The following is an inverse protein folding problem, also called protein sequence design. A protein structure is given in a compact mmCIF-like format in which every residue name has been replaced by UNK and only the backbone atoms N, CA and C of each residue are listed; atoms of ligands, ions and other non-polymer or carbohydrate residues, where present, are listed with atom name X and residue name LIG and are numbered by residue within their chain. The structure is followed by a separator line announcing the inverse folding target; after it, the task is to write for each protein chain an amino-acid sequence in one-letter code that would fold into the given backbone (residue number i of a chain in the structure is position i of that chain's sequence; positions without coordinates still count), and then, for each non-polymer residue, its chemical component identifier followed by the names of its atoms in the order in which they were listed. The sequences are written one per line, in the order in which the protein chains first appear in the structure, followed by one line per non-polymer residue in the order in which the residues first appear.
data_IF_032454709915
#
_entry.id   IF_032454709915
#
_cell.length_a   1.000
_cell.length_b   1.000
_cell.length_c   1.000
_cell.angle_alpha   90.00
_cell.angle_beta   90.00
_cell.angle_gamma   90.00
#
_symmetry.space_group_name_H-M   'P 1'
#
loop_
_entity.id
_entity.type
_entity.pdbx_description
1 polymer ?
#
# COMPACT_ATOMS: atom_id res chain seq x y z
N UNK A 1 -1.62 -18.54 -1.84
CA UNK A 1 -1.36 -17.98 -2.81
C UNK A 1 -0.65 -19.25 -4.04
N UNK A 2 -0.85 -19.20 -5.17
CA UNK A 2 -0.37 -19.79 -6.01
C UNK A 2 1.46 -20.54 -6.41
N UNK A 3 1.92 -21.35 -6.62
CA UNK A 3 3.41 -21.57 -7.10
C UNK A 3 3.69 -20.56 -8.52
N UNK A 4 2.49 -20.44 -8.85
CA UNK A 4 2.70 -20.35 -10.41
C UNK A 4 2.99 -18.56 -10.57
N UNK A 5 2.03 -17.86 -9.18
CA UNK A 5 1.65 -16.49 -9.28
C UNK A 5 3.57 -15.65 -8.98
N UNK A 6 3.78 -16.71 -7.79
CA UNK A 6 5.11 -16.64 -7.31
C UNK A 6 6.25 -16.18 -8.43
N UNK A 7 6.53 -17.62 -9.09
CA UNK A 7 7.33 -17.22 -10.26
C UNK A 7 7.06 -16.20 -10.84
N UNK A 8 5.75 -15.54 -11.19
CA UNK A 8 5.93 -15.37 -12.40
C UNK A 8 6.08 -13.59 -11.98
N UNK A 9 5.86 -13.40 -10.83
CA UNK A 9 6.43 -12.26 -9.32
C UNK A 9 8.57 -12.07 -9.74
N UNK A 10 9.19 -13.73 -9.30
CA UNK A 10 10.12 -13.42 -9.24
C UNK A 10 11.05 -13.61 -10.79
N UNK A 11 10.06 -13.23 -11.80
CA UNK A 11 10.55 -13.48 -13.06
C UNK A 11 10.16 -12.20 -13.75
N UNK A 12 9.44 -11.31 -12.72
CA UNK A 12 9.46 -9.82 -13.12
C UNK A 12 8.49 -9.72 -14.36
N UNK A 13 7.48 -10.79 -14.56
CA UNK A 13 6.68 -10.48 -15.71
C UNK A 13 4.84 -10.13 -14.89
N UNK A 14 4.94 -10.43 -13.87
CA UNK A 14 3.48 -9.25 -13.13
C UNK A 14 3.80 -8.82 -12.05
N UNK A 15 3.20 -7.66 -11.45
CA UNK A 15 3.23 -7.31 -10.37
C UNK A 15 2.52 -7.78 -9.91
N UNK A 16 2.74 -7.72 -8.35
CA UNK A 16 1.87 -8.79 -6.98
C UNK A 16 0.52 -7.07 -6.88
N UNK A 17 -0.34 -7.43 -6.36
CA UNK A 17 -1.28 -6.72 -5.84
C UNK A 17 -0.59 -6.08 -4.35
N UNK A 18 -1.19 -5.38 -3.73
CA UNK A 18 -1.19 -4.82 -2.77
C UNK A 18 -1.46 -6.04 -1.78
N UNK A 19 -2.40 -6.57 -1.58
CA UNK A 19 -2.89 -7.26 -0.51
C UNK A 19 -2.06 -8.81 -0.94
N UNK A 20 -1.41 -9.50 -2.09
CA UNK A 20 -0.50 -10.02 -2.35
C UNK A 20 0.97 -9.04 -1.69
N UNK A 21 1.78 -8.83 -2.04
CA UNK A 21 3.14 -7.82 -1.38
C UNK A 21 2.94 -8.47 -0.15
N UNK A 22 1.87 -7.97 0.53
CA UNK A 22 1.69 -7.76 2.27
C UNK A 22 1.97 -9.18 1.94
N UNK A 23 1.43 -10.29 1.98
CA UNK A 23 1.24 -11.68 1.97
C UNK A 23 3.12 -12.38 1.65
N UNK A 24 3.54 -11.67 0.38
CA UNK A 24 4.84 -12.47 0.49
C UNK A 24 5.86 -11.89 1.81
N UNK A 25 5.46 -10.44 1.96
CA UNK A 25 6.40 -9.82 2.79
C UNK A 25 6.34 -10.32 4.61
N UNK A 26 5.10 -10.97 4.88
CA UNK A 26 5.10 -11.23 5.53
C UNK A 26 5.43 -12.76 6.20
N UNK A 27 4.90 -13.27 5.02
CA UNK A 27 5.68 -15.29 4.97
C UNK A 27 7.38 -15.36 4.65
N UNK A 28 7.98 -14.30 4.20
CA UNK A 28 8.98 -14.08 4.06
C UNK A 28 9.93 -13.75 5.18
N UNK A 29 9.17 -13.15 6.11
CA UNK A 29 9.80 -12.28 8.05
C UNK A 29 10.28 -11.55 7.33
N UNK A 30 10.00 -10.44 6.15
CA UNK A 30 10.52 -8.83 5.82
C UNK A 30 9.94 -8.06 6.41
N UNK A 31 10.29 -6.76 6.08
CA UNK A 31 9.66 -6.02 6.29
C UNK A 31 9.08 -4.88 5.09
N UNK A 32 7.99 -4.24 5.32
CA UNK A 32 7.63 -3.42 4.41
C UNK A 32 8.96 -2.74 3.34
N UNK A 33 9.77 -1.94 4.18
CA UNK A 33 11.02 -1.38 3.69
C UNK A 33 11.90 -1.92 3.48
N UNK A 34 11.83 -3.36 3.22
CA UNK A 34 12.75 -3.92 2.65
C UNK A 34 12.60 -4.54 1.19
N UNK A 35 10.93 -4.10 0.58
CA UNK A 35 10.86 -4.26 -0.77
C UNK A 35 10.90 -3.10 -1.66
N UNK A 36 10.87 -1.81 -0.81
CA UNK A 36 11.65 -0.80 -1.53
C UNK A 36 13.23 -0.91 -1.84
N UNK A 37 13.40 -1.59 -3.28
CA UNK A 37 14.94 -1.15 -3.51
C UNK A 37 15.41 -0.04 -3.14
N UNK A 38 17.01 -0.07 -3.52
CA UNK A 38 17.80 0.78 -3.07
C UNK A 38 17.87 2.02 -3.67
N UNK A 39 18.25 2.72 -3.28
CA UNK A 39 17.82 4.55 -3.95
C UNK A 39 19.04 4.32 -5.58
N UNK A 40 18.52 4.21 -6.86
CA UNK A 40 19.88 4.93 -7.47
C UNK A 40 20.65 5.45 -7.04
N UNK A 41 21.81 4.31 -7.39
CA UNK A 41 23.13 4.97 -7.43
C UNK A 41 23.87 6.30 -7.61
N UNK A 42 23.26 6.81 -8.42
CA UNK A 42 24.08 8.54 -8.96
C UNK A 42 23.53 9.14 -8.43
N UNK A 43 23.08 9.15 -7.33
CA UNK A 43 23.06 10.73 -6.50
C UNK A 43 24.71 10.60 -6.09
N UNK A 44 25.15 12.08 -5.73
CA UNK A 44 26.00 12.35 -5.03
C UNK A 44 25.15 13.27 -4.13
N UNK A 45 24.99 12.69 -2.97
CA UNK A 45 24.19 13.48 -1.58
C UNK A 45 25.30 14.91 -1.25
N UNK A 46 24.24 15.94 -1.59
CA UNK A 46 24.61 16.90 -1.09
C UNK A 46 25.09 17.38 0.08
N UNK A 47 26.28 17.40 1.01
CA UNK A 47 26.42 18.08 2.10
C UNK A 47 24.58 18.95 2.86
N UNK A 48 24.21 17.57 3.19
CA UNK A 48 22.86 18.84 4.29
C UNK A 48 22.02 18.47 3.45
N UNK A 49 21.53 17.36 2.83
CA UNK A 49 20.16 16.63 1.94
C UNK A 49 20.26 14.90 2.75
N UNK A 50 21.03 14.89 3.64
CA UNK A 50 20.87 13.77 4.56
C UNK A 50 19.13 13.35 5.00
N UNK A 51 18.61 13.95 4.93
CA UNK A 51 17.06 13.89 5.97
C UNK A 51 16.05 14.40 4.93
N UNK A 52 16.09 15.37 3.86
CA UNK A 52 15.27 15.47 3.12
C UNK A 52 14.95 14.18 1.54
N UNK A 53 13.67 14.03 1.45
CA UNK A 53 13.40 12.90 0.36
C UNK A 53 13.17 14.04 -0.36
N UNK A 54 13.73 14.09 -2.08
CA UNK A 54 12.76 14.49 -3.28
C UNK A 54 12.01 13.80 -3.94
N UNK A 55 11.55 14.22 -4.72
CA UNK A 55 10.36 13.36 -5.63
C UNK A 55 11.18 12.21 -6.84
N UNK A 56 12.50 13.32 -7.09
CA UNK A 56 12.92 12.85 -8.36
C UNK A 56 14.16 11.21 -7.83
N UNK A 57 13.83 10.82 -6.44
CA UNK A 57 14.83 10.35 -5.61
C UNK A 57 14.08 8.73 -5.06
N UNK A 58 12.80 9.37 -4.94
CA UNK A 58 12.37 8.25 -4.19
C UNK A 58 11.82 6.62 -4.23
N UNK A 59 12.73 5.94 -3.69
CA UNK A 59 12.29 4.25 -4.04
C UNK A 59 10.64 4.67 -4.25
N UNK A 60 10.70 3.77 -5.18
CA UNK A 60 9.40 3.63 -5.72
C UNK A 60 9.12 1.62 -6.27
N UNK A 61 7.43 1.34 -5.72
CA UNK A 61 6.75 -0.02 -6.18
C UNK A 61 5.72 0.07 -6.94
N UNK A 62 6.26 -0.08 -8.28
CA UNK A 62 4.65 -0.47 -9.29
C UNK A 62 4.02 -1.89 -8.56
N UNK A 63 2.85 -1.42 -8.68
CA UNK A 63 1.71 -2.78 -8.01
C UNK A 63 0.86 -2.81 -9.02
N UNK A 64 0.14 -4.37 -9.17
CA UNK A 64 -1.00 -4.68 -10.42
C UNK A 64 -2.05 -3.40 -9.82
N UNK A 65 -2.70 -3.63 -11.35
CA UNK A 65 -3.60 -2.01 -11.41
C UNK A 65 -3.02 -0.95 -11.56
N UNK A 66 -1.74 -1.04 -11.80
CA UNK A 66 -1.14 0.51 -11.90
C UNK A 66 -0.98 1.40 -10.70
N UNK A 67 -1.29 0.91 -9.24
CA UNK A 67 -1.19 1.15 -8.17
C UNK A 67 0.46 1.22 -8.21
N UNK A 68 0.76 2.89 -7.33
CA UNK A 68 1.97 3.09 -7.03
C UNK A 68 2.41 3.62 -5.96
N UNK A 69 3.28 3.09 -5.31
CA UNK A 69 3.90 3.62 -3.98
C UNK A 69 5.38 4.38 -3.83
N UNK A 70 5.68 5.26 -3.64
CA UNK A 70 7.01 6.14 -3.21
C UNK A 70 6.78 6.13 -1.49
N UNK A 71 8.10 5.47 -1.49
CA UNK A 71 8.38 6.06 0.14
C UNK A 71 9.20 7.53 0.51
N UNK A 72 8.56 7.86 1.42
CA UNK A 72 8.65 9.23 1.87
C UNK A 72 9.72 9.33 2.69
N UNK A 73 10.35 8.35 3.23
CA UNK A 73 11.56 8.59 4.24
C UNK A 73 13.05 8.38 3.62
N UNK A 74 14.06 9.26 3.63
CA UNK A 74 15.23 8.86 3.06
C UNK A 74 15.62 7.42 3.68
N UNK A 75 15.54 7.38 4.80
CA UNK A 75 16.37 5.84 5.63
C UNK A 75 14.93 4.96 5.59
N UNK A 76 15.47 3.49 4.97
CA UNK A 76 14.35 2.58 5.71
C UNK A 76 14.15 2.87 7.12
N UNK A 77 12.60 2.91 7.57
CA UNK A 77 12.16 3.03 8.90
C UNK A 77 11.30 1.50 9.19
N UNK A 78 11.82 0.68 10.07
CA UNK A 78 11.16 -1.00 10.33
C UNK A 78 9.71 -0.47 11.17
N UNK A 79 9.69 0.58 11.43
CA UNK A 79 8.22 0.72 12.42
C UNK A 79 7.31 2.01 11.99
N UNK A 80 7.75 2.44 10.40
CA UNK A 80 7.01 3.54 9.68
C UNK A 80 7.14 3.27 8.62
N UNK A 81 6.12 3.32 7.86
CA UNK A 81 5.62 3.31 6.28
C UNK A 81 5.50 4.52 6.07
N UNK A 82 5.82 5.14 5.54
CA UNK A 82 5.44 6.63 5.20
C UNK A 82 5.30 6.97 3.59
N UNK A 83 4.29 6.70 2.97
CA UNK A 83 4.25 6.51 1.74
C UNK A 83 3.37 7.72 0.98
N UNK A 84 3.65 8.21 -0.18
CA UNK A 84 2.90 8.73 -0.89
C UNK A 84 1.94 7.38 -2.52
N UNK A 85 1.07 7.48 -2.25
CA UNK A 85 0.54 6.71 -2.96
C UNK A 85 -0.68 7.09 -4.18
N UNK A 86 -0.27 6.59 -4.88
CA UNK A 86 -1.16 6.60 -6.43
C UNK A 86 -1.91 5.25 -6.66
N UNK A 87 -3.41 5.68 -6.31
CA UNK A 87 -4.08 4.73 -7.40
C UNK A 87 -5.17 5.05 -8.54
N UNK A 88 -4.45 4.61 -9.66
CA UNK A 88 -5.24 4.92 -11.34
C UNK A 88 -6.45 4.88 -11.32
N UNK A 89 -7.29 5.06 -11.67
CA UNK A 89 -9.04 4.86 -12.20
C UNK A 89 -8.67 3.41 -12.09
N UNK A 90 -10.30 2.78 -11.15
CA UNK A 90 -10.56 1.28 -11.01
C UNK A 90 -9.58 0.80 -10.84
N UNK A 91 -8.38 1.25 -9.97
CA UNK A 91 -7.34 0.85 -9.48
C UNK A 91 -7.63 0.24 -7.78
N UNK A 92 -7.63 -0.91 -7.33
CA UNK A 92 -7.74 -0.88 -5.58
C UNK A 92 -6.55 -2.21 -5.20
N UNK A 93 -6.69 -2.11 -3.78
CA UNK A 93 -5.91 -2.67 -3.28
C UNK A 93 -5.43 -4.12 -2.84
N UNK A 94 -7.14 -5.02 -3.21
CA UNK A 94 -7.44 -6.26 -3.16
C UNK A 94 -8.86 -6.36 -4.09
N UNK A 95 -8.86 -7.79 -4.57
CA UNK A 95 -10.45 -7.78 -5.39
C UNK A 95 -11.69 -7.20 -4.78
N UNK A 96 -12.46 -7.05 -4.94
CA UNK A 96 -14.04 -6.37 -4.61
C UNK A 96 -14.64 -7.03 -3.76
N UNK A 97 -14.42 -8.70 -3.74
CA UNK A 97 -14.69 -9.60 -3.03
C UNK A 97 -14.34 -9.83 -1.41
N UNK A 98 -12.78 -9.49 -1.56
CA UNK A 98 -11.79 -9.11 -1.01
C UNK A 98 -11.59 -8.03 0.09
N UNK A 99 -11.61 -8.40 1.25
CA UNK A 99 -10.50 -6.89 2.32
C UNK A 99 -9.12 -7.91 2.93
N UNK A 100 -8.44 -6.82 2.87
CA UNK A 100 -6.75 -6.95 3.81
C UNK A 100 -7.46 -6.96 5.34
N UNK A 101 -6.35 -7.62 6.28
CA UNK A 101 -5.49 -7.36 7.28
C UNK A 101 -4.20 -7.65 7.36
N UNK A 102 -3.73 -6.95 8.60
CA UNK A 102 -2.61 -6.76 8.90
C UNK A 102 -2.17 -6.38 9.93
N UNK A 103 -0.84 -6.17 10.26
CA UNK A 103 -1.00 -5.16 11.88
C UNK A 103 -0.37 -3.83 11.68
N UNK A 104 -0.37 -3.21 13.25
CA UNK A 104 -0.35 -1.60 12.99
C UNK A 104 -1.78 -0.79 12.93
N UNK A 105 -1.34 0.29 12.87
CA UNK A 105 -2.38 1.33 12.61
C UNK A 105 -1.80 2.26 11.39
N UNK A 106 -3.23 2.72 10.76
CA UNK A 106 -3.43 3.17 9.23
C UNK A 106 -3.87 4.93 9.67
N UNK A 107 -3.19 5.81 8.81
CA UNK A 107 -3.51 7.15 8.92
C UNK A 107 -3.22 7.26 7.12
N UNK A 108 -4.51 7.98 6.93
CA UNK A 108 -4.53 8.43 5.17
C UNK A 108 -4.83 9.73 5.45
N UNK A 109 -4.26 10.86 4.27
CA UNK A 109 -4.98 12.07 3.72
C UNK A 109 -4.46 11.95 2.19
N UNK A 110 -5.72 11.91 1.99
CA UNK A 110 -6.05 12.62 0.54
C UNK A 110 -5.92 13.68 -0.16
N UNK A 111 -4.86 14.43 -0.96
CA UNK A 111 -4.77 15.10 -1.67
C UNK A 111 -4.84 15.41 -3.07
N UNK A 112 -5.48 13.81 -3.63
CA UNK A 112 -6.13 14.61 -4.85
C UNK A 112 -7.50 13.45 -5.21
N UNK A 113 -8.11 13.89 -5.90
CA UNK A 113 -8.63 12.38 -6.32
C UNK A 113 -10.21 12.32 -5.41
N UNK A 114 -10.55 10.78 -5.28
CA UNK A 114 -11.66 10.38 -4.02
C UNK A 114 -11.77 9.22 -4.10
N UNK A 115 -10.92 8.83 -2.67
CA UNK A 115 -11.00 7.69 -2.67
C UNK A 115 -11.46 6.84 -2.00
N UNK A 116 -12.00 5.74 -2.50
CA UNK A 116 -12.88 4.59 -1.40
C UNK A 116 -12.24 3.86 -0.27
N UNK A 117 -12.85 3.68 0.94
CA UNK A 117 -11.98 3.15 2.12
C UNK A 117 -13.61 2.20 2.63
N UNK A 118 -13.11 1.18 2.73
CA UNK A 118 -13.83 0.40 3.22
C UNK A 118 -12.97 -0.41 4.65
N UNK A 119 -13.67 -0.36 5.74
CA UNK A 119 -13.26 -0.87 7.18
C UNK A 119 -14.29 -1.75 7.64
N UNK A 120 -14.45 -3.05 7.95
CA UNK A 120 -15.57 -3.98 8.63
C UNK A 120 -16.15 -3.69 7.52
N UNK A 121 -17.40 -3.53 7.89
CA UNK A 121 -18.63 -3.31 7.32
C UNK A 121 -19.22 -1.59 6.50
N UNK A 122 -18.55 -1.13 7.32
CA UNK A 122 -18.20 0.56 7.24
C UNK A 122 -17.40 1.00 5.77
N UNK A 123 -18.02 1.88 4.86
CA UNK A 123 -17.69 2.52 3.36
C UNK A 123 -17.59 3.75 3.12
N UNK A 124 -16.38 4.27 3.25
CA UNK A 124 -15.89 5.90 3.33
C UNK A 124 -15.85 6.77 1.99
N UNK A 125 -16.30 7.51 1.25
CA UNK A 125 -15.76 8.40 0.06
C UNK A 125 -15.01 9.47 0.75
N UNK A 126 -13.59 9.26 0.25
CA UNK A 126 -12.63 10.89 1.21
C UNK A 126 -12.64 11.48 -0.44
N UNK A 127 -12.43 12.62 -0.58
CA UNK A 127 -12.19 13.77 -1.20
C UNK A 127 -10.84 14.26 -1.00
N UNK A 128 -10.27 15.44 -1.30
CA UNK A 128 -9.20 16.37 -1.10
C UNK A 128 -9.66 16.89 0.17
N UNK A 129 -8.41 16.96 1.34
CA UNK A 129 -8.25 17.19 2.42
C UNK A 129 -8.99 16.75 3.47
N UNK A 130 -9.76 15.18 3.34
CA UNK A 130 -10.32 14.59 4.03
C UNK A 130 -8.80 13.52 4.51
N UNK A 131 -9.54 12.97 5.65
CA UNK A 131 -8.46 12.09 6.55
C UNK A 131 -9.22 10.68 7.09
N UNK A 132 -8.46 10.00 7.07
CA UNK A 132 -8.91 8.75 8.11
C UNK A 132 -7.57 8.05 8.61
N UNK A 133 -7.91 7.56 10.06
CA UNK A 133 -7.48 6.56 10.89
C UNK A 133 -8.38 5.33 11.41
N UNK A 134 -7.27 4.48 11.33
CA UNK A 134 -8.47 2.96 11.65
C UNK A 134 -6.59 1.94 12.50
N UNK A 135 -7.67 1.03 13.00
CA UNK A 135 -6.61 -0.18 13.18
C UNK A 135 -6.71 -1.46 12.66
N UNK A 136 -5.35 -1.12 11.51
CA UNK A 136 -5.08 -2.73 10.36
C UNK A 136 -5.61 -3.87 10.69
N UNK A 137 -5.73 -4.21 11.50
CA UNK A 137 -6.63 -5.44 12.24
C UNK A 137 -7.91 -6.04 11.87
N UNK A 138 -8.85 -4.43 11.34
CA UNK A 138 -10.04 -4.68 11.16
C UNK A 138 -10.23 -5.13 9.44
N UNK A 139 -10.86 -5.67 8.58
CA UNK A 139 -10.75 -6.26 7.85
C UNK A 139 -11.38 -5.00 6.37
N UNK A 140 -9.90 -4.17 5.78
CA UNK A 140 -9.96 -2.92 4.83
C UNK A 140 -9.77 -3.58 3.37
N UNK A 141 -10.11 -2.52 2.74
CA UNK A 141 -9.38 -2.54 1.66
C UNK A 141 -9.79 -0.78 1.09
N UNK A 142 -9.11 -0.14 -0.02
CA UNK A 142 -8.86 0.84 -0.49
C UNK A 142 -9.53 0.73 -2.21
N UNK A 143 -9.95 1.42 -2.98
CA UNK A 143 -9.98 1.65 -4.03
C UNK A 143 -10.55 3.26 -4.59
N UNK A 144 -9.94 3.34 -5.85
CA UNK A 144 -10.11 5.06 -6.52
C UNK A 144 -11.43 4.56 -6.84
N UNK A 145 -12.31 5.94 -6.56
CA UNK A 145 -13.88 6.44 -7.03
C UNK A 145 -13.75 7.26 -8.06
N UNK A 146 -14.58 6.93 -8.90
CA UNK A 146 -14.87 8.21 -10.09
C UNK A 146 -13.61 8.17 -11.58
N UNK A 147 -13.93 8.88 -11.91
CA UNK A 147 -12.72 9.33 -13.65
C UNK A 147 -11.48 10.00 -13.43
N UNK A 148 -11.03 9.86 -12.11
CA UNK A 148 -9.62 10.97 -11.55
C UNK A 148 -8.78 9.31 -10.49
N UNK A 149 -7.55 10.01 -11.30
CA UNK A 149 -6.44 9.08 -10.11
C UNK A 149 -6.36 9.79 -8.60
N UNK A 150 -6.43 8.73 -7.81
CA UNK A 150 -6.08 9.35 -6.12
C UNK A 150 -5.11 9.63 -5.91
N UNK A 151 -4.57 10.19 -5.23
CA UNK A 151 -3.42 10.62 -4.29
C UNK A 151 -3.15 10.51 -3.16
N UNK A 152 -2.47 10.35 -2.12
CA UNK A 152 -3.10 10.13 -0.74
C UNK A 152 -1.88 9.98 -0.60
N UNK A 153 -1.49 10.69 1.04
CA UNK A 153 -0.03 10.17 2.05
C UNK A 153 -0.80 9.13 2.74
N UNK A 154 0.06 7.75 2.78
CA UNK A 154 -0.72 7.00 3.94
C UNK A 154 0.77 6.79 4.61
N UNK A 155 0.39 6.53 6.20
CA UNK A 155 1.04 6.33 7.15
C UNK A 155 1.03 5.09 7.86
N UNK A 156 1.48 3.94 7.90
CA UNK A 156 1.06 2.73 8.42
C UNK A 156 2.58 2.46 9.78
N UNK A 157 1.79 2.20 10.77
CA UNK A 157 2.45 2.22 12.40
C UNK A 157 2.10 0.90 12.63
N UNK A 158 3.42 0.26 13.39
CA UNK A 158 4.04 -0.69 14.21
C UNK A 158 3.12 -2.47 13.83
N UNK A 159 3.52 -2.14 12.14
CA UNK A 159 3.03 -3.35 11.44
C UNK A 159 3.77 -4.43 12.21
N UNK A 160 5.26 -4.34 12.36
CA UNK A 160 6.02 -5.56 13.11
C UNK A 160 5.76 -5.92 13.51
N UNK A 161 5.01 -5.34 15.29
CA UNK A 161 4.50 -5.61 16.21
C UNK A 161 3.06 -7.00 16.09
N UNK A 162 2.98 -6.65 14.78
CA UNK A 162 1.77 -7.92 14.81
C UNK A 162 1.83 -8.87 13.11
N UNK A 163 2.72 -9.54 13.01
CA UNK A 163 3.14 -9.41 11.85
C UNK A 163 2.18 -10.32 10.68
N UNK A 164 0.85 -10.43 11.62
CA UNK A 164 -0.48 -11.38 10.73
C UNK A 164 -1.03 -10.93 9.93
N UNK A 165 -0.43 -11.10 8.49
CA UNK A 165 -1.50 -10.55 7.22
C UNK A 165 -2.72 -11.52 6.59
N UNK A 166 -3.69 -11.33 6.97
CA UNK A 166 -4.99 -12.49 6.54
C UNK A 166 -5.15 -11.34 5.34
N UNK A 167 -6.07 -12.06 4.28
CA UNK A 167 -6.66 -12.13 3.13
C UNK A 167 -8.24 -12.47 3.76
N UNK A 168 -8.97 -11.78 4.15
CA UNK A 168 -10.54 -12.19 4.47
C UNK A 168 -11.44 -12.51 3.45
N UNK A 169 -12.09 -13.61 2.99
CA UNK A 169 -13.07 -13.43 1.35
C UNK A 169 -14.53 -12.81 2.16
N UNK A 170 -15.14 -11.42 1.59
CA UNK A 170 -16.09 -11.09 1.76
C UNK A 170 -17.11 -12.58 1.52
N UNK A 171 -18.29 -13.14 2.15
CA UNK A 171 -19.45 -13.69 1.71
C UNK A 171 -20.30 -13.32 0.42
N UNK A 172 -20.66 -13.54 -0.70
CA UNK A 172 -21.01 -13.56 -1.11
C UNK A 172 -22.46 -13.08 -0.88
N UNK A 173 -23.14 -11.79 -1.16
CA UNK A 173 -25.02 -11.74 -1.12
C UNK A 173 -25.66 -12.50 -1.10
N UNK A 174 -26.11 -13.75 -0.52
CA UNK A 174 -27.08 -14.67 -1.18
C UNK A 174 -28.42 -14.32 -1.89
N UNK A 175 -28.04 -13.91 -3.21
CA UNK A 175 -29.54 -13.65 -3.81
C UNK A 175 -30.43 -13.99 -4.26
N UNK A 176 -31.60 -14.71 -3.21
CA UNK A 176 -32.75 -14.90 -3.33
C UNK A 176 -33.65 -14.87 -4.36
#
# INVERSE_FOLDING_TARGET
MSPSLVSQIELDRVNPSVSTLYAIVTELGMTMSDVFGERPEERVVEPGDGLAERPETRPVINLASGVRWERLTHERDPEVEFLYVVYPVGAASCPEDALMTHGGREYGYVTSGTLGVQVGFEAYELGHGDSIAFDSSSPHRLWAVGGEPVHAIWVVIGREADPRTTIVSTPRPVTD
#
